data_IF_877957536534
#
_entry.id   IF_877957536534
#
_cell.length_a   1.000
_cell.length_b   1.000
_cell.length_c   1.000
_cell.angle_alpha   90.00
_cell.angle_beta   90.00
_cell.angle_gamma   90.00
#
_symmetry.space_group_name_H-M   'P 1'
#
loop_
_entity.id
_entity.type
_entity.pdbx_description
1 polymer ?
#
# COMPACT_ATOMS: atom_id res chain seq x y z
N UNK A 1 13.11 1.41 4.49
CA UNK A 1 12.90 0.58 3.48
C UNK A 1 14.15 0.21 3.63
N UNK A 2 15.75 0.87 3.36
CA UNK A 2 17.11 0.91 2.81
C UNK A 2 17.81 -0.48 3.37
N UNK A 3 17.75 -0.05 4.66
CA UNK A 3 18.48 -0.88 5.87
C UNK A 3 17.87 -2.60 5.86
N UNK A 4 16.70 -2.88 5.13
CA UNK A 4 16.36 -4.39 5.60
C UNK A 4 16.99 -5.19 4.36
N UNK A 5 16.98 -4.74 2.78
CA UNK A 5 17.77 -4.99 1.53
C UNK A 5 19.37 -5.11 2.06
N UNK A 6 19.62 -3.93 3.18
CA UNK A 6 21.04 -4.14 3.41
C UNK A 6 21.63 -5.60 4.31
N UNK A 7 20.20 -6.28 4.83
CA UNK A 7 20.92 -6.96 5.83
C UNK A 7 20.66 -8.06 5.03
N UNK A 8 20.14 -8.65 3.84
CA UNK A 8 20.00 -9.63 3.05
C UNK A 8 20.99 -9.79 2.10
N UNK A 9 21.50 -8.46 1.60
CA UNK A 9 22.96 -8.34 0.98
C UNK A 9 24.26 -8.37 1.72
N UNK A 10 24.43 -8.30 3.30
CA UNK A 10 25.26 -8.40 4.28
C UNK A 10 26.72 -9.38 3.32
N UNK A 11 27.39 -9.62 2.64
CA UNK A 11 28.04 -10.58 1.93
C UNK A 11 29.17 -11.06 3.10
N UNK A 12 29.52 -10.16 4.01
CA UNK A 12 30.17 -10.91 5.33
C UNK A 12 29.34 -11.77 6.27
N UNK A 13 28.72 -11.30 6.43
CA UNK A 13 27.56 -12.46 7.15
C UNK A 13 27.27 -13.73 6.43
N UNK A 14 26.88 -13.80 4.66
CA UNK A 14 26.75 -14.43 4.24
C UNK A 14 28.41 -15.32 3.77
N UNK A 15 29.44 -14.64 3.97
CA UNK A 15 30.64 -15.25 3.89
C UNK A 15 31.26 -15.94 4.89
N UNK A 16 30.70 -15.37 6.36
CA UNK A 16 31.04 -16.40 7.64
C UNK A 16 30.12 -17.47 7.51
N UNK A 17 29.16 -17.51 7.06
CA UNK A 17 28.31 -18.77 7.37
C UNK A 17 29.00 -19.90 6.24
N UNK A 18 29.40 -19.14 4.92
CA UNK A 18 29.61 -20.23 4.07
C UNK A 18 30.99 -20.85 4.77
N UNK A 19 32.19 -19.84 5.21
CA UNK A 19 33.50 -20.55 5.51
C UNK A 19 32.92 -21.64 6.84
N UNK A 20 32.13 -21.58 7.61
CA UNK A 20 31.99 -22.72 8.38
C UNK A 20 31.41 -24.27 7.31
N UNK A 21 31.06 -24.12 6.52
CA UNK A 21 30.24 -25.21 5.83
C UNK A 21 31.05 -25.60 4.77
N UNK A 22 31.82 -24.80 3.86
CA UNK A 22 32.26 -25.49 2.50
C UNK A 22 33.78 -24.87 2.62
N UNK A 23 34.36 -26.28 2.63
CA UNK A 23 36.19 -26.40 2.27
C UNK A 23 36.49 -25.76 0.93
N UNK A 24 37.63 -25.89 0.38
CA UNK A 24 37.63 -25.34 -1.04
C UNK A 24 37.74 -26.68 -1.74
N UNK A 25 36.91 -26.74 -2.40
CA UNK A 25 36.67 -27.69 -3.64
C UNK A 25 37.96 -27.65 -4.09
N UNK A 26 38.66 -28.84 -4.55
CA UNK A 26 39.83 -29.23 -5.67
C UNK A 26 39.18 -30.24 -6.51
N UNK A 27 39.09 -29.98 -7.66
CA UNK A 27 38.30 -31.21 -8.70
C UNK A 27 39.62 -31.99 -8.99
N UNK A 28 39.35 -32.98 -9.30
CA UNK A 28 40.28 -34.36 -9.82
C UNK A 28 41.66 -34.31 -10.30
N UNK A 29 41.86 -33.17 -11.35
CA UNK A 29 42.91 -32.29 -11.22
C UNK A 29 44.00 -31.63 -10.68
N UNK A 30 43.33 -31.56 -9.46
CA UNK A 30 44.29 -30.62 -8.44
C UNK A 30 44.29 -29.09 -8.52
N UNK A 31 42.93 -28.20 -9.44
CA UNK A 31 42.59 -26.86 -9.95
C UNK A 31 41.88 -27.19 -8.24
N UNK A 32 42.15 -25.38 -7.35
CA UNK A 32 41.56 -25.16 -6.59
C UNK A 32 40.77 -23.76 -6.79
N UNK A 33 39.45 -23.98 -6.67
CA UNK A 33 38.56 -22.17 -7.11
C UNK A 33 38.66 -22.12 -6.12
N UNK A 34 39.09 -20.61 -6.52
CA UNK A 34 38.83 -19.49 -5.45
C UNK A 34 37.71 -19.60 -4.38
N UNK A 35 37.81 -18.71 -3.68
CA UNK A 35 35.93 -18.00 -2.72
C UNK A 35 35.68 -16.94 -4.20
N UNK A 36 34.11 -16.77 -4.20
CA UNK A 36 33.51 -16.34 -4.84
C UNK A 36 33.84 -14.76 -4.88
N UNK A 37 34.10 -14.15 -3.60
CA UNK A 37 34.21 -12.88 -3.14
C UNK A 37 35.47 -12.53 -3.59
N UNK A 38 36.42 -13.51 -3.43
CA UNK A 38 37.88 -12.82 -4.01
C UNK A 38 37.92 -12.87 -5.87
N UNK A 39 37.10 -13.52 -6.19
CA UNK A 39 37.04 -13.73 -7.77
C UNK A 39 36.35 -11.92 -8.06
N UNK A 40 35.75 -11.89 -6.97
CA UNK A 40 34.67 -10.57 -7.30
C UNK A 40 34.90 -9.15 -6.76
N UNK A 41 36.37 -9.09 -5.77
CA UNK A 41 36.78 -8.40 -5.26
C UNK A 41 38.51 -8.04 -5.88
N UNK A 42 38.49 -8.69 -6.77
CA UNK A 42 39.92 -8.63 -8.09
C UNK A 42 39.67 -7.14 -8.64
N UNK A 43 40.26 -6.27 -8.68
CA UNK A 43 40.27 -4.68 -9.49
C UNK A 43 40.83 -5.39 -10.57
N UNK A 44 41.22 -6.38 -11.33
CA UNK A 44 41.54 -6.58 -12.56
C UNK A 44 40.25 -6.46 -13.13
N UNK A 45 39.09 -7.56 -12.61
CA UNK A 45 37.98 -7.56 -12.89
C UNK A 45 36.80 -6.37 -13.41
N UNK A 46 37.12 -5.68 -12.58
CA UNK A 46 36.00 -4.41 -12.19
C UNK A 46 36.07 -3.34 -13.34
N UNK A 47 37.08 -3.30 -13.99
CA UNK A 47 37.19 -2.55 -15.38
C UNK A 47 37.39 -3.13 -16.45
N UNK A 48 36.67 -4.09 -16.94
CA UNK A 48 36.00 -5.06 -18.01
C UNK A 48 34.87 -5.18 -18.25
N UNK A 49 33.63 -4.76 -17.24
CA UNK A 49 32.56 -4.40 -17.55
C UNK A 49 31.97 -3.41 -18.37
N UNK A 50 32.61 -2.02 -18.24
CA UNK A 50 32.68 -1.48 -19.11
C UNK A 50 32.53 -0.91 -20.57
N UNK A 51 32.76 -2.27 -21.36
CA UNK A 51 33.14 -2.36 -22.34
C UNK A 51 31.87 -2.08 -23.39
N UNK A 52 31.40 -0.74 -24.05
CA UNK A 52 30.61 -0.31 -24.70
C UNK A 52 29.72 -1.43 -25.60
N UNK A 53 28.40 -1.98 -25.04
CA UNK A 53 28.01 -2.83 -25.86
C UNK A 53 27.31 -2.65 -26.99
N UNK A 54 27.91 -1.90 -28.01
CA UNK A 54 27.05 -1.56 -29.20
C UNK A 54 27.68 -2.07 -30.27
N UNK A 55 28.56 -2.81 -30.40
CA UNK A 55 29.65 -3.41 -31.60
C UNK A 55 29.88 -5.08 -31.18
N UNK A 56 28.89 -5.95 -30.18
CA UNK A 56 29.15 -6.55 -30.00
C UNK A 56 28.05 -7.87 -30.65
N UNK A 57 28.41 -8.35 -31.69
CA UNK A 57 27.77 -9.58 -32.45
C UNK A 57 27.81 -10.63 -31.64
N UNK A 58 26.51 -11.16 -30.95
CA UNK A 58 26.54 -12.49 -30.64
C UNK A 58 26.90 -13.34 -31.83
N UNK A 59 27.69 -14.26 -31.49
CA UNK A 59 28.10 -15.37 -32.09
C UNK A 59 26.96 -16.30 -32.11
N UNK A 60 26.45 -16.48 -33.07
CA UNK A 60 25.13 -17.66 -32.69
C UNK A 60 25.64 -18.37 -31.75
N UNK A 61 24.90 -18.77 -30.88
CA UNK A 61 24.95 -19.31 -29.66
C UNK A 61 25.11 -20.81 -29.72
N UNK A 62 26.41 -20.99 -29.41
CA UNK A 62 27.04 -23.01 -29.30
C UNK A 62 25.86 -23.77 -29.25
N UNK A 63 24.84 -23.17 -28.67
CA UNK A 63 23.60 -24.35 -28.18
C UNK A 63 22.28 -23.90 -29.92
N UNK A 64 22.00 -25.00 -30.26
CA UNK A 64 21.28 -25.37 -31.03
C UNK A 64 20.23 -25.50 -30.84
N UNK A 65 19.17 -24.69 -30.78
CA UNK A 65 17.73 -24.25 -29.50
C UNK A 65 16.88 -25.18 -30.25
N UNK A 66 17.35 -25.87 -31.62
CA UNK A 66 16.30 -27.02 -32.16
C UNK A 66 16.73 -27.87 -31.90
N UNK A 67 18.04 -28.54 -31.21
CA UNK A 67 18.65 -29.80 -30.45
C UNK A 67 17.70 -29.73 -28.54
N UNK A 68 17.49 -29.28 -28.01
CA UNK A 68 17.14 -29.12 -27.30
C UNK A 68 15.90 -30.31 -26.58
N UNK A 69 16.41 -31.51 -26.01
CA UNK A 69 15.69 -32.25 -25.93
C UNK A 69 14.41 -31.47 -24.92
N UNK A 70 12.93 -31.97 -25.09
CA UNK A 70 11.87 -31.63 -24.61
C UNK A 70 12.07 -31.98 -22.77
N UNK A 71 12.60 -31.51 -22.11
CA UNK A 71 12.75 -31.67 -20.55
C UNK A 71 11.36 -32.14 -19.84
N UNK A 72 11.19 -33.86 -20.05
CA UNK A 72 10.51 -34.18 -18.78
C UNK A 72 10.93 -34.49 -17.70
N UNK A 73 10.21 -33.19 -16.83
CA UNK A 73 10.75 -33.34 -15.26
C UNK A 73 9.44 -34.34 -15.17
N UNK A 74 10.53 -35.27 -14.85
CA UNK A 74 9.85 -36.21 -13.41
C UNK A 74 9.76 -35.84 -12.02
N UNK A 75 8.63 -35.29 -11.12
CA UNK A 75 8.77 -35.08 -9.69
C UNK A 75 10.13 -35.56 -8.37
N UNK A 76 11.18 -36.89 -9.42
CA UNK A 76 11.72 -37.54 -8.81
C UNK A 76 13.37 -36.92 -8.80
N UNK A 77 13.25 -35.97 -9.83
CA UNK A 77 14.80 -35.37 -10.56
C UNK A 77 15.43 -34.01 -10.19
N UNK A 78 14.74 -33.96 -8.48
CA UNK A 78 14.76 -32.79 -8.53
C UNK A 78 16.61 -32.71 -7.71
N UNK A 79 17.46 -33.80 -7.68
CA UNK A 79 18.83 -34.02 -7.49
C UNK A 79 19.51 -33.21 -8.23
N UNK A 80 20.29 -32.66 -8.27
CA UNK A 80 21.39 -32.04 -9.22
C UNK A 80 22.37 -32.79 -9.69
N UNK A 81 22.84 -32.94 -10.97
CA UNK A 81 23.83 -33.94 -11.53
C UNK A 81 24.92 -34.77 -10.44
N UNK A 82 25.15 -33.84 -9.32
CA UNK A 82 26.23 -34.23 -8.25
C UNK A 82 25.30 -35.19 -6.98
N UNK A 83 23.77 -35.26 -7.07
CA UNK A 83 23.12 -36.02 -6.40
C UNK A 83 22.56 -34.68 -5.19
N UNK A 84 22.95 -33.80 -5.23
CA UNK A 84 22.12 -33.18 -4.29
C UNK A 84 21.24 -32.44 -4.01
N UNK A 85 20.39 -32.57 -2.41
CA UNK A 85 18.90 -32.88 -2.71
C UNK A 85 18.14 -30.73 -2.80
N UNK A 86 17.61 -31.02 -3.45
CA UNK A 86 17.41 -29.37 -3.79
C UNK A 86 15.51 -29.18 -3.16
N UNK A 87 15.67 -29.91 -2.47
CA UNK A 87 14.16 -29.45 -0.89
C UNK A 87 14.27 -28.58 -0.59
N UNK A 88 15.54 -28.11 -0.14
CA UNK A 88 15.79 -26.97 0.79
C UNK A 88 15.58 -25.89 0.08
N UNK A 89 16.18 -26.11 -1.05
CA UNK A 89 15.31 -24.76 -2.53
C UNK A 89 14.06 -24.41 -2.36
N UNK A 90 13.02 -25.22 -2.35
CA UNK A 90 11.81 -25.14 -2.31
C UNK A 90 11.33 -25.01 -1.27
N UNK A 91 11.57 -25.27 0.03
CA UNK A 91 11.40 -25.02 1.27
C UNK A 91 11.66 -23.05 1.24
N UNK A 92 12.79 -22.76 1.20
CA UNK A 92 13.02 -21.42 1.02
C UNK A 92 12.51 -20.29 -0.19
N UNK A 93 11.85 -20.74 -1.17
CA UNK A 93 11.29 -20.48 -2.02
C UNK A 93 9.89 -19.99 -1.77
N UNK A 94 9.12 -21.36 -1.08
CA UNK A 94 7.55 -21.19 -0.75
C UNK A 94 8.00 -20.26 0.86
N UNK A 95 8.83 -20.53 1.71
CA UNK A 95 8.59 -19.39 2.78
C UNK A 95 8.59 -17.59 2.35
N UNK A 96 9.82 -17.75 1.69
CA UNK A 96 9.93 -16.26 0.81
C UNK A 96 8.55 -15.95 0.09
N UNK A 97 8.06 -16.42 -0.67
CA UNK A 97 6.86 -16.26 -1.23
C UNK A 97 5.53 -16.12 -0.18
N UNK A 98 5.56 -16.87 1.03
CA UNK A 98 4.51 -16.76 1.99
C UNK A 98 5.13 -15.04 2.41
N UNK A 99 5.95 -14.80 3.02
CA UNK A 99 6.54 -13.73 3.55
C UNK A 99 6.25 -12.05 2.67
N UNK A 100 6.30 -12.63 1.23
CA UNK A 100 6.31 -11.95 0.32
C UNK A 100 4.26 -11.43 -0.06
N UNK A 101 3.77 -12.38 0.08
CA UNK A 101 2.48 -12.17 -0.10
C UNK A 101 1.67 -11.56 1.35
N UNK A 102 2.11 -12.24 2.39
CA UNK A 102 1.75 -11.56 3.34
C UNK A 102 2.19 -9.20 3.23
N UNK A 103 3.67 -9.49 2.98
CA UNK A 103 3.62 -7.98 2.71
C UNK A 103 2.99 -7.35 1.73
N UNK A 104 2.59 -7.84 0.29
CA UNK A 104 1.13 -7.43 0.08
C UNK A 104 0.03 -7.26 0.04
N UNK A 105 -0.07 -8.12 1.21
CA UNK A 105 -1.72 -7.51 1.55
C UNK A 105 -1.68 -6.67 2.46
N UNK A 106 -0.70 -6.64 3.41
CA UNK A 106 -0.65 -5.87 4.60
C UNK A 106 -0.40 -4.03 3.50
N UNK A 107 0.13 -4.45 2.56
CA UNK A 107 0.74 -2.78 2.50
C UNK A 107 -0.57 -2.55 1.38
N UNK A 108 -1.54 -3.18 0.52
CA UNK A 108 -3.00 -3.12 -0.25
C UNK A 108 -3.78 -2.85 0.57
N UNK A 109 -3.94 -3.33 1.73
CA UNK A 109 -5.12 -3.35 2.93
C UNK A 109 -4.42 -1.69 3.34
N UNK A 110 -3.60 -1.34 3.78
CA UNK A 110 -2.99 -0.02 4.29
C UNK A 110 -3.57 0.83 3.45
N UNK A 111 -2.75 0.86 2.36
CA UNK A 111 -3.22 1.57 0.72
C UNK A 111 -5.17 2.15 1.14
N UNK A 112 -5.61 1.22 0.91
CA UNK A 112 -7.03 1.01 1.20
C UNK A 112 -7.99 1.95 1.96
N UNK A 113 -7.22 1.87 2.80
CA UNK A 113 -8.05 2.22 4.41
C UNK A 113 -7.59 3.03 4.48
N UNK A 114 -6.05 4.09 4.09
CA UNK A 114 -5.86 5.29 3.96
C UNK A 114 -6.66 6.11 3.16
N UNK A 115 -6.94 5.30 1.65
CA UNK A 115 -8.01 6.11 0.62
C UNK A 115 -9.40 6.16 1.88
N UNK A 116 -9.96 5.55 1.89
CA UNK A 116 -11.37 4.94 2.33
C UNK A 116 -11.23 6.25 3.82
N UNK A 117 -9.95 6.43 4.50
CA UNK A 117 -10.36 7.43 5.97
C UNK A 117 -10.08 9.05 5.53
N UNK A 118 -9.02 9.11 4.16
CA UNK A 118 -9.02 10.35 3.16
C UNK A 118 -10.71 10.68 2.64
N UNK A 119 -11.37 10.24 2.09
CA UNK A 119 -12.55 9.65 1.19
C UNK A 119 -13.68 10.51 2.67
N UNK A 120 -13.58 9.62 3.61
CA UNK A 120 -15.08 10.02 4.86
C UNK A 120 -14.10 11.44 5.80
N UNK A 121 -13.12 11.76 6.01
CA UNK A 121 -12.54 12.83 6.12
C UNK A 121 -12.98 14.41 5.40
N UNK A 122 -12.57 13.97 4.20
CA UNK A 122 -13.34 14.74 3.28
C UNK A 122 -14.88 15.33 3.06
N UNK A 123 -15.64 14.10 2.93
CA UNK A 123 -16.74 14.06 2.97
C UNK A 123 -17.39 14.49 3.94
N UNK A 124 -17.08 13.99 5.65
CA UNK A 124 -17.58 14.93 6.86
C UNK A 124 -17.19 16.12 6.64
N UNK A 125 -15.95 16.70 6.72
CA UNK A 125 -15.85 18.43 6.70
C UNK A 125 -17.11 18.83 5.19
N UNK A 126 -16.88 18.49 4.06
CA UNK A 126 -17.95 18.95 3.47
C UNK A 126 -19.29 18.77 4.09
N UNK A 127 -19.96 17.78 4.64
CA UNK A 127 -21.25 17.68 5.51
C UNK A 127 -21.30 18.69 6.47
N UNK A 128 -20.52 19.07 7.33
CA UNK A 128 -20.13 19.50 8.39
C UNK A 128 -20.35 21.24 8.14
N UNK A 129 -19.14 21.27 7.33
CA UNK A 129 -19.25 23.16 6.94
C UNK A 129 -20.74 23.39 6.41
N UNK A 130 -21.37 22.53 5.80
CA UNK A 130 -22.50 22.80 4.79
C UNK A 130 -24.01 22.82 5.85
N UNK A 131 -23.42 21.97 6.82
CA UNK A 131 -24.60 22.04 8.61
C UNK A 131 -24.26 23.20 9.08
N UNK A 132 -22.73 23.49 9.50
CA UNK A 132 -22.43 25.03 10.08
C UNK A 132 -23.07 25.80 9.20
N UNK A 133 -22.93 26.06 7.91
CA UNK A 133 -23.51 27.73 7.65
C UNK A 133 -24.62 27.59 7.70
N UNK A 134 -25.72 26.62 7.44
CA UNK A 134 -26.62 26.98 7.66
C UNK A 134 -27.56 27.25 9.11
N UNK A 135 -26.64 26.74 10.12
CA UNK A 135 -26.89 27.04 11.34
C UNK A 135 -26.40 29.11 11.41
N UNK A 136 -25.34 28.83 11.48
CA UNK A 136 -24.82 30.42 11.44
C UNK A 136 -25.13 31.67 10.11
N UNK A 137 -26.35 30.81 9.29
CA UNK A 137 -27.47 31.48 8.26
C UNK A 137 -28.42 32.39 9.25
N UNK A 138 -29.16 31.54 10.08
CA UNK A 138 -29.95 32.10 11.02
C UNK A 138 -29.77 32.86 12.02
N UNK A 139 -28.35 33.02 12.60
CA UNK A 139 -27.67 33.96 13.10
C UNK A 139 -27.07 35.20 12.47
N UNK A 140 -26.80 35.38 11.38
CA UNK A 140 -26.40 36.38 10.54
C UNK A 140 -27.31 37.38 9.96
N UNK A 141 -28.86 36.48 10.09
CA UNK A 141 -29.52 37.18 9.00
C UNK A 141 -30.31 37.88 10.23
N UNK A 142 -30.37 39.41 9.73
CA UNK A 142 -30.42 40.47 10.04
C UNK A 142 -32.43 40.75 10.65
N UNK A 143 -33.04 39.87 10.19
CA UNK A 143 -34.09 39.79 9.69
C UNK A 143 -34.97 40.33 8.42
N UNK A 144 -34.29 41.16 7.76
CA UNK A 144 -34.67 41.67 6.26
C UNK A 144 -34.71 40.63 4.99
N UNK A 145 -35.70 40.08 5.02
CA UNK A 145 -36.30 39.19 3.53
C UNK A 145 -36.79 40.15 2.72
N UNK A 146 -35.73 40.39 1.09
CA UNK A 146 -36.28 40.62 0.16
C UNK A 146 -37.07 39.59 -0.56
N UNK A 147 -38.44 38.92 -0.51
CA UNK A 147 -39.32 38.76 -1.57
C UNK A 147 -39.89 38.96 -2.79
N UNK A 148 -39.24 38.34 -3.38
CA UNK A 148 -39.86 38.93 -4.87
C UNK A 148 -40.91 37.72 -5.49
N UNK A 149 -42.04 38.54 -5.39
CA UNK A 149 -43.69 38.01 -5.48
C UNK A 149 -43.86 38.11 -7.18
N UNK A 150 -44.48 37.51 -8.06
CA UNK A 150 -44.55 37.73 -9.27
C UNK A 150 -46.34 38.34 -8.73
N UNK A 151 -46.71 39.63 -9.83
CA UNK A 151 -48.08 40.18 -9.81
C UNK A 151 -48.74 39.34 -10.49
N UNK A 152 -50.12 39.29 -10.71
CA UNK A 152 -51.13 38.89 -11.45
C UNK A 152 -51.29 40.33 -12.39
N UNK A 153 -51.66 40.07 -13.50
CA UNK A 153 -51.98 41.52 -14.63
C UNK A 153 -52.48 42.32 -14.07
N UNK A 154 -53.17 42.29 -13.08
CA UNK A 154 -54.43 43.24 -12.21
C UNK A 154 -53.86 44.09 -11.27
N UNK A 155 -52.20 43.70 -10.93
CA UNK A 155 -51.11 43.95 -9.64
C UNK A 155 -52.10 43.44 -8.52
N UNK A 156 -53.13 42.05 -8.68
CA UNK A 156 -53.67 41.92 -6.86
C UNK A 156 -52.28 40.76 -7.04
N UNK A 157 -51.71 40.85 -5.36
CA UNK A 157 -50.28 39.47 -4.48
C UNK A 157 -51.56 38.56 -4.68
N UNK A 158 -50.99 37.60 -4.86
CA UNK A 158 -51.89 35.92 -4.43
C UNK A 158 -51.68 35.59 -3.22
N UNK A 159 -50.86 36.48 -2.14
CA UNK A 159 -50.66 36.00 -0.73
C UNK A 159 -50.36 37.13 0.25
N UNK A 160 -51.41 37.54 1.41
CA UNK A 160 -51.36 38.01 2.15
C UNK A 160 -49.93 38.09 3.15
N UNK A 161 -49.67 39.40 3.59
CA UNK A 161 -48.21 39.74 4.13
C UNK A 161 -47.79 38.56 5.25
N UNK A 162 -49.08 38.46 6.17
CA UNK A 162 -48.96 37.25 7.06
C UNK A 162 -48.44 35.73 7.02
N UNK A 163 -49.25 35.34 6.12
CA UNK A 163 -48.73 34.22 5.79
C UNK A 163 -48.31 33.83 5.49
N UNK A 164 -47.03 35.10 4.62
CA UNK A 164 -45.65 34.76 4.03
C UNK A 164 -44.87 34.63 5.34
N UNK A 165 -45.11 36.08 6.01
CA UNK A 165 -43.88 35.91 7.73
C UNK A 165 -43.96 34.62 8.17
N UNK A 166 -44.85 34.02 8.61
CA UNK A 166 -45.60 32.69 9.25
C UNK A 166 -44.00 31.90 8.47
N UNK A 167 -44.64 31.45 7.05
CA UNK A 167 -43.97 30.54 6.56
C UNK A 167 -42.67 30.47 6.13
N UNK A 168 -42.12 32.02 6.30
CA UNK A 168 -40.82 32.07 5.98
C UNK A 168 -39.77 31.51 7.45
N UNK A 169 -40.21 31.82 8.81
CA UNK A 169 -40.09 31.52 9.74
C UNK A 169 -39.76 30.03 10.22
N UNK A 170 -40.95 29.29 9.76
CA UNK A 170 -41.33 28.21 9.87
C UNK A 170 -40.05 27.50 8.69
N UNK A 171 -40.07 28.06 7.49
CA UNK A 171 -38.91 27.59 6.61
C UNK A 171 -37.50 27.84 7.09
N UNK A 172 -37.38 28.47 7.82
CA UNK A 172 -35.57 28.96 8.33
C UNK A 172 -36.15 28.31 9.25
N UNK A 173 -36.58 28.15 10.51
CA UNK A 173 -36.75 26.53 11.32
C UNK A 173 -36.07 25.35 10.94
N UNK A 174 -36.86 24.56 10.23
CA UNK A 174 -36.09 24.17 9.36
C UNK A 174 -35.18 23.50 8.69
N UNK A 175 -34.73 24.66 8.28
CA UNK A 175 -33.39 24.66 7.45
C UNK A 175 -32.06 25.05 8.64
N UNK A 176 -32.36 25.19 9.93
CA UNK A 176 -31.48 25.41 11.02
C UNK A 176 -31.70 23.74 11.72
N UNK A 177 -32.33 23.21 11.95
CA UNK A 177 -32.72 21.82 12.25
C UNK A 177 -32.32 20.82 11.44
N UNK A 178 -32.41 21.10 9.38
CA UNK A 178 -31.06 19.86 9.10
C UNK A 178 -29.96 20.68 9.28
N UNK A 179 -29.62 21.63 9.48
CA UNK A 179 -28.06 22.18 9.63
C UNK A 179 -27.27 21.52 10.61
N UNK A 180 -28.21 21.05 11.79
CA UNK A 180 -27.81 20.73 12.84
C UNK A 180 -27.66 19.04 12.89
N UNK A 181 -28.57 18.54 12.15
CA UNK A 181 -28.54 16.90 11.69
C UNK A 181 -27.39 16.80 10.99
N UNK A 182 -27.26 17.47 9.93
CA UNK A 182 -25.77 17.74 9.29
C UNK A 182 -24.81 17.36 9.85
N UNK A 183 -24.68 18.50 10.76
CA UNK A 183 -23.28 18.55 11.60
C UNK A 183 -23.12 16.70 12.53
N UNK A 184 -24.53 16.81 12.90
CA UNK A 184 -24.50 15.68 13.82
C UNK A 184 -24.11 14.01 12.72
N UNK A 185 -24.78 14.10 11.35
CA UNK A 185 -23.90 13.05 10.54
C UNK A 185 -22.74 12.91 10.48
N UNK A 186 -22.26 13.96 9.90
CA UNK A 186 -20.54 14.48 9.82
C UNK A 186 -19.95 13.74 10.80
N UNK A 187 -20.50 13.87 12.35
CA UNK A 187 -19.54 13.18 13.46
C UNK A 187 -20.27 11.39 13.05
N UNK A 188 -20.99 11.11 12.63
CA UNK A 188 -21.09 9.84 13.25
C UNK A 188 -20.66 9.01 11.84
N UNK A 189 -20.53 9.99 10.89
CA UNK A 189 -19.72 9.24 9.34
C UNK A 189 -18.47 8.86 9.79
N UNK A 190 -17.74 9.68 10.82
CA UNK A 190 -16.59 9.29 11.10
C UNK A 190 -16.34 8.43 12.63
N UNK A 191 -16.95 7.42 13.07
CA UNK A 191 -17.08 6.93 14.24
C UNK A 191 -16.70 5.38 13.55
N UNK A 192 -17.05 4.91 12.85
CA UNK A 192 -16.90 3.67 11.96
C UNK A 192 -14.75 3.33 11.90
N UNK A 193 -14.30 4.40 11.71
CA UNK A 193 -13.09 4.16 11.02
C UNK A 193 -12.35 4.58 12.37
N UNK A 194 -12.86 5.20 13.36
CA UNK A 194 -11.98 5.52 14.61
C UNK A 194 -12.12 4.61 15.62
N UNK A 195 -13.78 3.26 15.59
CA UNK A 195 -13.49 2.38 16.01
C UNK A 195 -12.75 1.15 15.40
N UNK A 196 -12.70 1.30 14.73
CA UNK A 196 -11.53 0.37 13.92
C UNK A 196 -10.23 0.41 14.60
N UNK A 197 -9.76 2.18 14.03
CA UNK A 197 -8.43 2.04 14.80
C UNK A 197 -8.17 1.74 16.25
N UNK A 198 -9.08 2.14 16.76
CA UNK A 198 -8.75 1.70 18.61
C UNK A 198 -8.79 -0.13 18.49
N UNK A 199 -9.60 -0.53 17.80
CA UNK A 199 -9.53 -1.86 18.06
C UNK A 199 -7.68 -2.43 17.47
N UNK A 200 -7.21 -2.26 16.38
CA UNK A 200 -6.14 -2.47 15.84
C UNK A 200 -4.89 -1.72 16.90
N UNK A 201 -5.12 -0.53 17.66
CA UNK A 201 -3.95 -0.08 18.61
C UNK A 201 -3.79 -0.83 19.92
N UNK A 202 -5.25 -1.76 20.17
CA UNK A 202 -5.28 -2.34 21.17
C UNK A 202 -3.95 -3.71 20.87
N UNK A 203 -4.45 -4.37 19.86
CA UNK A 203 -3.62 -5.36 19.28
C UNK A 203 -2.09 -5.53 19.24
N UNK A 204 -1.99 -4.50 18.74
CA UNK A 204 -0.55 -4.04 18.51
C UNK A 204 0.92 -4.12 19.61
N UNK A 205 -0.22 -3.52 21.24
CA UNK A 205 0.24 -3.14 22.05
C UNK A 205 0.50 -4.67 22.85
N UNK A 206 -0.43 -5.50 22.59
CA UNK A 206 -0.12 -6.66 23.48
C UNK A 206 0.48 -7.50 22.87
N UNK A 207 0.91 -7.82 21.11
CA UNK A 207 1.97 -8.60 20.49
C UNK A 207 3.09 -8.65 20.92
N UNK A 208 3.80 -7.22 21.65
CA UNK A 208 5.52 -6.54 21.94
C UNK A 208 5.54 -7.71 23.19
N UNK A 209 4.68 -7.69 23.96
CA UNK A 209 4.76 -8.32 25.20
C UNK A 209 5.01 -9.53 25.60
N UNK A 210 4.76 -10.60 24.12
CA UNK A 210 4.76 -12.20 24.24
C UNK A 210 5.92 -12.50 23.56
N UNK A 211 7.04 -11.99 23.65
CA UNK A 211 8.28 -12.35 23.12
C UNK A 211 9.29 -12.50 23.71
N UNK A 212 9.28 -12.75 25.14
CA UNK A 212 10.29 -13.06 26.35
C UNK A 212 10.00 -14.53 27.27
N UNK A 213 10.39 -15.66 26.50
CA UNK A 213 10.22 -16.83 26.76
C UNK A 213 11.03 -17.73 25.71
#
# INVERSE_FOLDING_TARGET
MVMLMRTCYDVDTIDASFDATVTPLTDENGGTYPKLSVTLGSEAQANDCDTQLSNATLQDGVFNCDALPECDMQCNDLSDREGRDNSALIWFTRSACCTFEWYIHAFILRTIFTIIIYLTVNFSRVVFLGGLVRVIWQKLNTGFFSYHATCARNGEHTYEKRDLEDKVESMLGWIGVKGVLFMVAAFAIQLPWIFILQSFVRDLIYADTGTTS
#
